data_IF_660020425752
#
_entry.id   IF_660020425752
#
_cell.length_a   1.000
_cell.length_b   1.000
_cell.length_c   1.000
_cell.angle_alpha   90.00
_cell.angle_beta   90.00
_cell.angle_gamma   90.00
#
_symmetry.space_group_name_H-M   'P 1'
#
loop_
_entity.id
_entity.type
_entity.pdbx_description
1 polymer ?
#
# COMPACT_ATOMS: atom_id res chain seq x y z
N UNK A 1 -12.35 10.57 7.82
CA UNK A 1 -12.77 10.54 6.43
C UNK A 1 -11.31 9.32 6.08
N UNK A 2 -11.48 8.53 5.59
CA UNK A 2 -10.75 7.06 6.24
C UNK A 2 -9.53 7.76 4.72
N UNK A 3 -8.04 7.32 5.43
CA UNK A 3 -6.95 7.82 4.57
C UNK A 3 -7.15 7.42 3.37
N UNK A 4 -7.44 5.96 3.62
CA UNK A 4 -7.02 5.22 1.35
C UNK A 4 -8.26 5.89 0.42
N UNK A 5 -9.68 6.09 1.31
CA UNK A 5 -10.54 6.57 0.21
C UNK A 5 -10.33 8.51 -0.51
N UNK A 6 -9.71 8.68 0.48
CA UNK A 6 -8.74 9.93 0.32
C UNK A 6 -7.70 9.86 -1.20
N UNK A 7 -6.77 9.22 -0.43
CA UNK A 7 -5.91 8.95 -1.69
C UNK A 7 -6.59 8.07 -2.80
N UNK A 8 -7.44 6.98 -2.91
CA UNK A 8 -8.09 6.10 -3.89
C UNK A 8 -9.18 7.53 -4.86
N UNK A 9 -9.77 8.61 -4.05
CA UNK A 9 -10.46 9.78 -4.63
C UNK A 9 -9.46 10.54 -5.50
N UNK A 10 -7.98 10.50 -4.52
CA UNK A 10 -7.16 11.62 -6.08
C UNK A 10 -6.49 10.71 -6.70
N UNK A 11 -6.11 9.95 -6.47
CA UNK A 11 -5.48 9.05 -7.41
C UNK A 11 -6.44 8.52 -9.19
N UNK A 12 -7.57 8.70 -8.81
CA UNK A 12 -8.79 8.76 -9.74
C UNK A 12 -8.92 9.66 -10.28
N UNK A 13 -8.68 10.69 -9.78
CA UNK A 13 -8.74 11.83 -10.09
C UNK A 13 -7.35 11.89 -11.04
N UNK A 14 -6.46 12.13 -10.75
CA UNK A 14 -4.98 12.02 -11.33
C UNK A 14 -5.64 11.44 -12.85
N UNK A 15 -5.90 9.94 -12.76
CA UNK A 15 -6.02 9.28 -13.68
C UNK A 15 -7.01 9.81 -15.08
N UNK A 16 -8.10 10.68 -14.22
CA UNK A 16 -9.14 10.85 -15.17
C UNK A 16 -9.11 12.29 -15.79
N UNK A 17 -7.86 13.18 -14.88
CA UNK A 17 -7.39 14.46 -15.83
C UNK A 17 -6.07 14.05 -17.01
N UNK A 18 -6.38 14.01 -17.74
CA UNK A 18 -6.24 14.10 -19.33
C UNK A 18 -4.81 14.68 -19.42
N UNK A 19 -4.28 15.66 -18.41
CA UNK A 19 -2.76 16.54 -18.41
C UNK A 19 -1.80 16.43 -18.27
N UNK A 20 -2.03 14.75 -17.47
CA UNK A 20 -0.72 13.54 -17.72
C UNK A 20 -0.81 12.96 -18.97
N UNK A 21 -0.24 13.03 -20.33
CA UNK A 21 -0.24 11.87 -21.04
C UNK A 21 0.80 10.69 -21.20
N UNK A 22 1.71 10.90 -20.29
CA UNK A 22 2.72 9.85 -20.02
C UNK A 22 2.52 8.98 -18.81
N UNK A 23 2.31 7.44 -19.19
CA UNK A 23 2.14 6.76 -18.00
C UNK A 23 3.21 6.55 -17.22
N UNK A 24 4.15 7.15 -17.23
CA UNK A 24 5.65 6.97 -16.36
C UNK A 24 5.67 8.12 -14.99
N UNK A 25 4.70 9.36 -15.86
CA UNK A 25 4.46 11.23 -15.11
C UNK A 25 3.26 10.41 -14.60
N UNK A 26 2.24 9.74 -14.77
CA UNK A 26 1.19 9.15 -14.25
C UNK A 26 1.16 8.67 -12.45
N UNK A 27 2.71 7.37 -13.13
CA UNK A 27 2.52 6.17 -12.19
C UNK A 27 3.36 7.12 -11.33
N UNK A 28 4.48 8.04 -11.16
CA UNK A 28 5.05 8.89 -10.50
C UNK A 28 4.45 9.71 -9.08
N UNK A 29 3.09 10.34 -10.34
CA UNK A 29 2.09 11.21 -9.14
C UNK A 29 1.69 10.32 -8.12
N UNK A 30 1.14 9.29 -8.67
CA UNK A 30 0.42 8.23 -7.73
C UNK A 30 1.41 7.62 -6.79
N UNK A 31 2.71 7.27 -7.17
CA UNK A 31 3.49 6.78 -5.68
C UNK A 31 3.56 8.27 -4.78
N UNK A 32 3.56 9.51 -5.59
CA UNK A 32 3.85 10.50 -4.57
C UNK A 32 2.52 10.87 -3.52
N UNK A 33 1.74 10.37 -3.87
CA UNK A 33 0.54 10.29 -3.13
C UNK A 33 0.26 9.31 -2.29
N UNK A 34 0.48 8.07 -2.96
CA UNK A 34 0.67 7.00 -2.03
C UNK A 34 1.93 7.46 -0.68
N UNK A 35 3.11 7.40 -1.03
CA UNK A 35 4.16 8.27 -0.17
C UNK A 35 3.98 8.80 0.90
N UNK A 36 2.90 9.95 0.58
CA UNK A 36 2.16 10.93 1.58
C UNK A 36 1.35 10.01 2.51
N UNK A 37 0.78 9.57 2.09
CA UNK A 37 -0.22 8.87 3.08
C UNK A 37 -0.08 7.92 3.91
N UNK A 38 0.87 7.20 3.91
CA UNK A 38 1.83 6.27 4.80
C UNK A 38 2.44 7.44 5.92
N UNK A 39 3.14 8.50 5.89
CA UNK A 39 3.30 8.95 6.58
C UNK A 39 4.91 8.71 7.10
N UNK A 40 4.72 8.44 8.56
CA UNK A 40 5.94 8.22 9.20
C UNK A 40 7.15 6.79 8.77
N UNK A 41 6.28 6.01 7.84
CA UNK A 41 6.77 4.67 7.47
C UNK A 41 8.30 4.55 6.63
N UNK A 42 9.05 3.75 7.20
CA UNK A 42 10.37 4.10 6.81
C UNK A 42 10.56 4.30 5.10
N UNK A 43 10.92 5.18 4.28
CA UNK A 43 11.44 5.19 3.06
C UNK A 43 11.76 4.10 2.02
N UNK A 44 12.50 3.41 2.43
CA UNK A 44 12.92 2.35 1.85
C UNK A 44 11.89 1.61 1.92
N UNK A 45 10.65 0.92 2.89
CA UNK A 45 9.52 0.04 3.08
C UNK A 45 8.77 0.59 1.90
N UNK A 46 8.23 2.08 1.84
CA UNK A 46 7.52 2.30 0.73
C UNK A 46 7.34 2.37 0.08
N UNK A 47 9.18 2.48 -0.81
CA UNK A 47 9.38 2.17 -2.26
C UNK A 47 9.33 0.62 -2.74
N UNK A 48 9.46 -0.58 -1.40
CA UNK A 48 9.45 -1.74 -1.53
C UNK A 48 7.95 -2.34 -2.15
N UNK A 49 6.70 -1.63 -1.32
CA UNK A 49 5.57 -2.02 -1.21
C UNK A 49 4.94 -1.55 -2.20
N UNK A 50 5.61 -0.01 -3.20
CA UNK A 50 5.15 0.37 -4.10
C UNK A 50 5.33 -0.33 -5.31
N UNK A 51 7.06 -0.67 -5.51
CA UNK A 51 7.42 -1.65 -6.28
C UNK A 51 6.69 -3.08 -6.48
N UNK A 52 6.37 -3.95 -5.49
CA UNK A 52 5.49 -4.91 -5.36
C UNK A 52 4.75 -5.23 -6.40
N UNK A 53 3.61 -3.76 -6.21
CA UNK A 53 2.41 -3.68 -6.46
C UNK A 53 2.30 -3.49 -8.17
N UNK A 54 3.41 -2.20 -8.43
CA UNK A 54 3.62 -1.47 -9.90
C UNK A 54 4.04 -2.95 -10.74
N UNK A 55 4.84 -3.99 -10.23
CA UNK A 55 5.22 -4.81 -11.21
C UNK A 55 4.01 -6.03 -11.15
N UNK A 56 2.81 -6.55 -10.20
CA UNK A 56 1.62 -7.10 -10.56
C UNK A 56 1.02 -6.85 -11.12
N UNK A 57 0.84 -5.21 -11.12
CA UNK A 57 -0.35 -5.03 -11.49
C UNK A 57 -0.47 -4.28 -13.13
N UNK A 58 -1.29 -4.64 -13.76
CA UNK A 58 -0.86 -4.41 -14.98
C UNK A 58 -1.37 -2.87 -15.41
N UNK A 59 -2.10 -2.62 -14.81
CA UNK A 59 -2.79 -0.90 -14.77
C UNK A 59 -2.93 0.09 -13.43
N UNK A 60 -2.80 1.37 -13.70
CA UNK A 60 -2.82 1.86 -12.61
C UNK A 60 -4.30 2.61 -11.77
N UNK A 61 -5.51 1.54 -12.11
CA UNK A 61 -6.18 1.62 -11.31
C UNK A 61 -6.24 0.34 -10.67
N UNK A 62 -6.10 -1.17 -11.03
CA UNK A 62 -5.43 -2.45 -10.56
C UNK A 62 -4.73 -1.58 -9.29
N UNK A 63 -3.19 -0.77 -9.93
CA UNK A 63 -2.52 -0.27 -8.75
C UNK A 63 -2.99 0.48 -7.89
N UNK A 64 -3.46 1.10 -7.97
CA UNK A 64 -4.80 2.56 -6.95
C UNK A 64 -5.57 1.63 -5.73
N UNK A 65 -5.66 0.79 -6.48
CA UNK A 65 -7.16 -0.64 -5.72
C UNK A 65 -6.19 -1.37 -4.71
N UNK A 66 -4.84 -1.71 -5.00
CA UNK A 66 -3.94 -2.29 -4.33
C UNK A 66 -3.10 -1.74 -3.53
N UNK A 67 -2.75 -0.06 -3.76
CA UNK A 67 -2.13 0.44 -3.15
C UNK A 67 -3.16 1.02 -1.82
N UNK A 68 -4.58 1.20 -1.97
CA UNK A 68 -5.27 1.33 -1.10
C UNK A 68 -5.63 0.70 0.21
N UNK A 69 -5.68 -0.79 -0.58
CA UNK A 69 -5.64 -1.84 0.63
C UNK A 69 -4.54 -1.40 1.99
N UNK A 70 -3.36 -1.21 1.55
CA UNK A 70 -2.25 -1.17 1.97
C UNK A 70 -2.07 -0.26 3.40
N UNK A 71 -2.94 1.16 2.31
CA UNK A 71 -3.04 1.89 3.39
C UNK A 71 -3.95 1.88 4.83
N UNK A 72 -4.90 1.28 4.26
CA UNK A 72 -6.01 0.76 5.10
C UNK A 72 -5.35 -0.10 6.09
N UNK A 73 -4.38 -1.41 5.78
CA UNK A 73 -3.58 -1.97 6.95
C UNK A 73 -2.85 -1.01 7.59
N UNK A 74 -1.87 0.25 7.50
CA UNK A 74 -0.64 0.58 7.62
C UNK A 74 -1.55 1.62 8.56
N UNK A 75 -3.08 2.26 8.07
CA UNK A 75 -3.67 2.43 9.72
C UNK A 75 -4.84 1.77 10.28
N UNK A 76 -4.55 1.19 10.46
CA UNK A 76 -4.87 0.12 10.92
C UNK A 76 -6.82 -0.31 10.81
N UNK A 77 -7.41 0.55 9.55
CA UNK A 77 -8.07 0.07 9.31
C UNK A 77 -9.07 -0.62 8.05
N UNK A 78 -7.73 -1.99 7.97
CA UNK A 78 -7.84 -3.00 7.29
C UNK A 78 -9.44 -3.58 7.53
N UNK A 79 -10.69 -3.62 6.45
CA UNK A 79 -11.68 -4.84 6.33
C UNK A 79 -11.30 -5.64 5.22
N UNK A 80 -11.11 -7.23 6.16
CA UNK A 80 -11.49 -7.86 4.56
C UNK A 80 -11.95 -8.18 3.15
N UNK A 81 -13.36 -7.71 3.57
CA UNK A 81 -14.41 -7.43 2.70
C UNK A 81 -13.88 -7.17 1.43
N UNK A 82 -13.40 -5.41 2.15
CA UNK A 82 -12.64 -4.91 1.05
C UNK A 82 -11.31 -4.65 0.28
N UNK A 83 -10.77 -4.64 1.07
CA UNK A 83 -8.86 -4.80 0.74
C UNK A 83 -8.57 -6.60 1.07
N UNK A 84 -9.44 -7.02 0.03
CA UNK A 84 -8.61 -8.76 -0.17
C UNK A 84 -7.20 -8.55 -0.57
N UNK A 85 -6.66 -9.42 0.22
CA UNK A 85 -4.64 -9.59 0.01
C UNK A 85 -4.84 -10.94 -0.37
N UNK A 86 -3.89 -11.68 -1.61
CA UNK A 86 -3.57 -12.78 -1.82
C UNK A 86 -2.61 -13.28 -0.70
N UNK A 87 -2.20 -14.05 -0.78
CA UNK A 87 -1.23 -15.03 0.47
C UNK A 87 0.07 -14.31 0.18
N UNK A 88 0.22 -14.74 -1.28
CA UNK A 88 1.82 -14.18 -1.55
C UNK A 88 1.76 -12.81 -0.86
N UNK A 89 1.23 -11.68 -1.36
CA UNK A 89 0.99 -10.31 -0.39
C UNK A 89 1.09 -10.10 0.78
N UNK A 90 0.63 -11.37 1.89
CA UNK A 90 0.90 -11.32 3.03
C UNK A 90 2.22 -11.71 3.28
N UNK A 91 2.54 -13.03 2.72
CA UNK A 91 4.17 -13.12 2.88
C UNK A 91 4.73 -12.23 2.43
N UNK A 92 4.95 -11.22 1.66
CA UNK A 92 5.50 -9.90 1.23
C UNK A 92 5.24 -9.45 2.36
N UNK A 93 3.95 -8.96 3.17
CA UNK A 93 4.78 -7.89 3.59
C UNK A 93 4.65 -8.37 5.39
N UNK A 94 4.93 -9.55 5.29
CA UNK A 94 5.77 -10.38 6.24
C UNK A 94 7.13 -9.62 6.31
N UNK A 95 7.45 -10.29 4.94
CA UNK A 95 9.53 -10.04 4.85
C UNK A 95 9.75 -8.35 5.33
N UNK A 96 8.61 -7.61 4.51
CA UNK A 96 9.48 -5.87 4.52
C UNK A 96 8.59 -5.60 5.99
N UNK A 97 7.62 -5.87 6.55
CA UNK A 97 7.79 -5.03 7.69
C UNK A 97 8.86 -5.97 8.75
N UNK A 98 9.43 -6.92 8.47
CA UNK A 98 9.99 -7.50 9.51
C UNK A 98 11.82 -7.12 9.45
N UNK A 99 12.06 -6.81 8.18
CA UNK A 99 13.06 -5.44 7.48
C UNK A 99 13.11 -4.56 8.35
N UNK A 100 12.15 -4.01 8.04
CA UNK A 100 11.85 -2.42 9.13
C UNK A 100 11.23 -2.37 10.41
N UNK A 101 11.28 -3.52 10.99
CA UNK A 101 10.93 -3.49 12.42
C UNK A 101 11.04 -2.98 13.55
N UNK A 102 12.53 -1.97 13.27
CA UNK A 102 13.19 -1.54 14.48
C UNK A 102 12.62 0.25 13.86
N UNK A 103 12.33 0.34 12.55
CA UNK A 103 12.14 2.11 12.33
C UNK A 103 10.63 1.82 12.25
N UNK A 104 9.51 0.79 12.48
CA UNK A 104 7.91 1.19 12.12
C UNK A 104 7.58 1.32 13.93
N UNK A 105 6.20 2.26 14.17
CA UNK A 105 5.82 2.27 15.33
C UNK A 105 5.38 1.19 15.99
N UNK A 106 5.53 0.50 16.94
CA UNK A 106 5.24 -0.79 17.86
C UNK A 106 3.81 -1.22 17.32
N UNK A 107 2.67 -0.15 17.75
CA UNK A 107 1.78 -0.39 17.48
C UNK A 107 1.38 -0.86 16.57
N UNK A 108 1.70 -0.39 14.63
CA UNK A 108 1.65 -0.46 13.63
C UNK A 108 2.34 -1.98 13.49
N UNK A 109 4.00 -2.05 13.72
CA UNK A 109 4.08 -3.29 13.74
C UNK A 109 3.60 -4.44 14.24
N UNK A 110 3.10 -4.52 15.68
CA UNK A 110 2.15 -5.09 16.17
C UNK A 110 1.01 -5.64 15.47
N UNK A 111 0.35 -4.35 15.03
CA UNK A 111 -0.97 -4.62 14.44
C UNK A 111 -0.86 -5.34 12.88
N UNK A 112 0.09 -4.92 12.09
CA UNK A 112 0.59 -5.69 10.87
C UNK A 112 0.97 -7.07 10.77
N UNK A 113 1.65 -7.08 11.99
CA UNK A 113 2.33 -8.86 12.43
C UNK A 113 1.43 -9.75 12.68
N UNK A 114 -0.12 -9.66 13.42
CA UNK A 114 -1.55 -10.03 13.66
C UNK A 114 -2.01 -10.67 12.91
N UNK A 115 -2.15 -9.49 11.77
CA UNK A 115 -3.15 -9.90 10.25
C UNK A 115 -2.23 -10.59 9.37
N UNK A 116 -0.91 -10.54 9.47
CA UNK A 116 0.04 -11.90 8.46
C UNK A 116 -0.20 -13.01 9.23
N UNK A 117 0.25 -12.83 10.70
CA UNK A 117 -0.21 -14.85 11.08
C UNK A 117 -1.37 -15.24 10.88
N UNK A 118 -2.48 -14.00 10.94
CA UNK A 118 -4.33 -14.38 10.85
C UNK A 118 -4.46 -14.72 9.41
N UNK A 119 -3.25 -14.33 8.50
CA UNK A 119 -3.42 -14.32 6.78
C UNK A 119 -3.04 -16.01 6.39
N UNK A 120 -2.02 -16.19 7.02
CA UNK A 120 -1.00 -17.23 7.04
C UNK A 120 -0.02 -17.11 6.10
N UNK A 121 0.61 -15.94 6.27
CA UNK A 121 2.08 -15.63 6.01
C UNK A 121 2.69 -16.55 7.64
N UNK A 122 3.66 -17.39 6.81
CA UNK A 122 3.90 -18.92 7.72
C UNK A 122 5.12 -18.10 8.45
N UNK A 123 5.20 -18.57 9.37
CA UNK A 123 6.25 -18.34 9.97
C UNK A 123 7.43 -19.29 9.92
#
# INVERSE_FOLDING_TARGET
MIPSEHFYKKAKKILATGSITNDEALTEEVRKQFFKTLGELPETMKYDLFLFYRYFCSDLNSLTEKLSALIDIFNMEYDEGLDKLEKEEWIFLKDVVSENALEIDDKTLMYVMKLVVEKGGVF
#
